data_IF_150732338097
#
_entry.id   IF_150732338097
#
_cell.length_a   1.000
_cell.length_b   1.000
_cell.length_c   1.000
_cell.angle_alpha   90.00
_cell.angle_beta   90.00
_cell.angle_gamma   90.00
#
_symmetry.space_group_name_H-M   'P 1'
#
loop_
_entity.id
_entity.type
_entity.pdbx_description
1 polymer ?
#
# COMPACT_ATOMS: atom_id res chain seq x y z
N UNK A 1 5.61 13.55 10.86
CA UNK A 1 4.47 12.90 10.33
C UNK A 1 3.60 12.17 11.71
N UNK A 2 2.03 12.56 11.68
CA UNK A 2 1.27 11.94 12.79
C UNK A 2 1.68 10.14 12.60
N UNK A 3 1.57 9.75 13.86
CA UNK A 3 1.33 8.23 14.59
C UNK A 3 0.00 7.99 14.19
N UNK A 4 0.34 6.37 13.53
CA UNK A 4 -0.71 5.75 12.93
C UNK A 4 -1.63 5.05 14.30
N UNK A 5 -2.71 5.92 14.97
CA UNK A 5 -4.09 5.27 15.50
C UNK A 5 -5.15 5.26 14.91
N UNK A 6 -5.33 3.85 14.99
CA UNK A 6 -6.86 3.41 14.47
C UNK A 6 -7.53 4.07 13.73
N UNK A 7 -8.02 5.48 15.04
CA UNK A 7 -9.04 6.65 14.67
C UNK A 7 -8.94 7.38 13.33
N UNK A 8 -7.61 7.62 12.69
CA UNK A 8 -7.09 8.17 11.35
C UNK A 8 -6.84 7.32 10.38
N UNK A 9 -7.55 5.86 9.82
CA UNK A 9 -7.60 5.23 9.05
C UNK A 9 -7.71 5.59 7.62
N UNK A 10 -9.13 6.23 7.62
CA UNK A 10 -9.98 7.00 6.66
C UNK A 10 -9.44 7.65 5.71
N UNK A 11 -8.93 9.07 6.45
CA UNK A 11 -8.08 10.41 6.27
C UNK A 11 -6.24 10.09 5.67
N UNK A 12 -6.23 8.87 6.33
CA UNK A 12 -4.67 8.44 5.66
C UNK A 12 -4.87 7.63 4.35
N UNK A 13 -5.23 7.10 4.56
CA UNK A 13 -6.04 5.79 3.26
C UNK A 13 -6.68 7.29 2.15
N UNK A 14 -7.31 8.14 2.33
CA UNK A 14 -7.60 8.77 1.29
C UNK A 14 -6.01 10.08 0.77
N UNK A 15 -5.28 10.39 1.53
CA UNK A 15 -4.27 10.78 1.69
C UNK A 15 -3.03 10.28 1.25
N UNK A 16 -2.99 8.50 0.62
CA UNK A 16 -2.59 8.13 0.38
C UNK A 16 -2.58 7.59 -0.98
N UNK A 17 -4.50 7.19 -1.49
CA UNK A 17 -5.12 7.30 -2.55
C UNK A 17 -4.34 8.46 -3.66
N UNK A 18 -4.75 9.74 -2.98
CA UNK A 18 -4.20 11.07 -3.27
C UNK A 18 -3.34 11.24 -3.86
N UNK A 19 -2.13 10.79 -2.91
CA UNK A 19 -1.05 10.37 -3.59
C UNK A 19 -0.47 9.75 -4.48
N UNK A 20 -0.40 8.72 -4.64
CA UNK A 20 -0.89 7.68 -5.46
C UNK A 20 -1.61 8.07 -7.28
N UNK A 21 -2.00 8.10 -6.90
CA UNK A 21 -3.16 9.31 -8.05
C UNK A 21 -2.14 10.23 -8.64
N UNK A 22 -1.51 11.60 -7.98
CA UNK A 22 -0.44 12.43 -7.97
C UNK A 22 0.19 12.07 -9.34
N UNK A 23 0.76 10.67 -9.03
CA UNK A 23 1.72 9.52 -9.48
C UNK A 23 1.60 8.99 -10.58
N UNK A 24 0.43 8.40 -11.13
CA UNK A 24 -0.58 7.53 -11.42
C UNK A 24 -0.02 5.82 -11.51
N UNK A 25 0.53 6.20 -9.91
CA UNK A 25 0.33 4.56 -9.27
C UNK A 25 -0.62 3.90 -9.13
N UNK A 26 -1.31 4.82 -8.83
CA UNK A 26 -2.97 4.05 -8.82
C UNK A 26 -3.61 2.99 -8.90
N UNK A 27 -3.03 2.61 -10.44
CA UNK A 27 -3.50 1.06 -10.82
C UNK A 27 -2.75 -0.23 -10.29
N UNK A 28 -1.27 0.31 -9.55
CA UNK A 28 -0.59 -0.73 -9.29
C UNK A 28 -1.46 -1.30 -7.91
N UNK A 29 -1.63 -0.55 -7.18
CA UNK A 29 -2.30 -1.06 -6.02
C UNK A 29 -3.72 -1.64 -5.97
N UNK A 30 -4.46 -1.27 -7.22
CA UNK A 30 -5.86 -1.83 -7.25
C UNK A 30 -5.49 -2.94 -8.13
N UNK A 31 -4.51 -3.16 -9.26
CA UNK A 31 -4.67 -4.37 -10.02
C UNK A 31 -3.70 -5.26 -9.66
N UNK A 32 -4.03 -6.65 -10.25
CA UNK A 32 -2.94 -7.80 -9.99
C UNK A 32 -1.70 -7.73 -11.32
N UNK A 33 -0.76 -7.89 -10.77
CA UNK A 33 0.77 -8.00 -11.69
C UNK A 33 -0.01 -8.55 -13.22
N UNK A 34 0.11 -7.83 -14.67
CA UNK A 34 -0.24 -8.65 -15.49
C UNK A 34 0.16 -10.43 -16.08
N UNK A 35 -0.12 -11.01 -16.73
CA UNK A 35 0.05 -11.98 -17.09
C UNK A 35 0.75 -12.11 -18.08
N UNK A 36 2.02 -12.59 -18.50
CA UNK A 36 2.18 -12.51 -20.01
C UNK A 36 3.00 -10.94 -20.26
N UNK A 37 3.35 -9.83 -19.18
CA UNK A 37 4.53 -9.03 -19.26
C UNK A 37 5.80 -9.16 -19.91
N UNK A 38 6.66 -8.69 -21.19
CA UNK A 38 7.70 -8.72 -21.36
C UNK A 38 8.28 -7.60 -21.56
N UNK A 39 9.66 -7.55 -21.79
CA UNK A 39 10.42 -5.65 -22.13
C UNK A 39 10.03 -5.08 -21.33
N UNK A 40 9.50 -3.85 -22.40
CA UNK A 40 9.01 -2.66 -21.92
C UNK A 40 8.66 -2.37 -20.94
N UNK A 41 7.33 -3.64 -21.24
CA UNK A 41 5.85 -3.06 -20.52
C UNK A 41 6.15 -4.00 -18.52
N UNK A 42 7.20 -4.93 -18.88
CA UNK A 42 7.55 -5.71 -17.68
C UNK A 42 8.66 -4.43 -16.60
N UNK A 43 9.29 -4.07 -17.25
CA UNK A 43 9.70 -2.62 -16.73
C UNK A 43 9.58 -1.88 -16.01
N UNK A 44 8.38 -1.18 -17.06
CA UNK A 44 7.69 0.00 -16.52
C UNK A 44 6.68 -0.47 -15.42
N UNK A 45 6.12 -1.79 -15.14
CA UNK A 45 5.33 -2.26 -14.47
C UNK A 45 6.08 -2.36 -13.19
N UNK A 46 7.53 -2.89 -13.10
CA UNK A 46 8.14 -3.00 -12.38
C UNK A 46 8.31 -1.71 -11.55
N UNK A 47 9.18 -1.21 -12.11
CA UNK A 47 9.08 0.74 -11.63
C UNK A 47 8.24 0.98 -11.05
N UNK A 48 6.71 1.04 -11.22
CA UNK A 48 6.06 1.45 -10.57
C UNK A 48 4.90 0.96 -9.59
N UNK A 49 5.58 -0.72 -9.61
CA UNK A 49 5.78 -1.60 -8.58
C UNK A 49 6.30 -0.65 -7.35
N UNK A 50 7.56 -1.06 -7.33
CA UNK A 50 8.82 -0.29 -6.30
C UNK A 50 8.43 1.18 -5.75
N UNK A 51 7.88 1.77 -6.95
CA UNK A 51 7.82 3.08 -6.57
C UNK A 51 6.30 3.30 -5.21
N UNK A 52 5.87 2.33 -6.33
CA UNK A 52 4.13 2.68 -5.20
C UNK A 52 4.65 2.10 -3.27
N UNK A 53 5.30 0.92 -3.72
CA UNK A 53 6.02 0.48 -2.28
C UNK A 53 6.65 1.16 -1.40
N UNK A 54 7.36 2.30 -2.33
CA UNK A 54 8.11 3.05 -1.28
C UNK A 54 7.51 3.93 -0.85
N UNK A 55 6.20 4.40 -1.45
CA UNK A 55 5.22 5.57 -1.42
C UNK A 55 4.43 5.29 0.14
N UNK A 56 4.04 3.84 -0.03
CA UNK A 56 3.56 3.18 1.10
C UNK A 56 4.09 3.11 2.21
N UNK A 57 5.37 2.69 2.12
CA UNK A 57 5.99 2.32 3.33
C UNK A 57 6.76 4.07 3.69
N UNK A 58 7.09 5.00 3.60
CA UNK A 58 7.10 6.10 3.37
C UNK A 58 6.31 6.68 4.33
N UNK A 59 4.91 6.33 4.27
CA UNK A 59 3.81 6.68 4.42
C UNK A 59 3.61 5.87 5.71
N UNK A 60 4.31 5.08 6.38
CA UNK A 60 3.95 4.35 7.73
C UNK A 60 4.59 5.02 8.71
N UNK A 61 4.16 4.71 10.18
CA UNK A 61 5.16 4.73 11.33
C UNK A 61 6.10 3.42 11.07
N UNK A 62 7.76 3.50 11.85
CA UNK A 62 8.92 3.11 12.06
C UNK A 62 8.41 1.67 12.32
N UNK A 63 7.55 1.06 13.42
CA UNK A 63 7.03 -0.41 13.71
C UNK A 63 6.40 -0.82 12.72
N UNK A 64 5.44 -0.39 11.38
CA UNK A 64 4.88 -0.95 10.50
C UNK A 64 5.67 -1.07 9.31
N UNK A 65 6.63 0.15 8.79
CA UNK A 65 7.53 -0.24 8.02
C UNK A 65 8.24 -1.91 8.56
N UNK A 66 8.72 -2.18 9.61
CA UNK A 66 9.66 -2.96 9.81
C UNK A 66 8.17 -4.29 9.51
N UNK A 67 7.00 -4.42 10.44
CA UNK A 67 6.49 -5.15 9.59
C UNK A 67 5.77 -5.45 8.62
N UNK A 68 6.21 -4.57 7.87
CA UNK A 68 5.92 -4.77 5.98
C UNK A 68 7.24 -4.86 5.61
N UNK A 69 8.51 -4.93 5.96
CA UNK A 69 9.79 -4.76 5.44
C UNK A 69 9.65 -5.60 4.32
N UNK A 70 9.36 -6.86 3.91
CA UNK A 70 9.54 -8.04 2.90
C UNK A 70 8.82 -7.51 2.14
N UNK A 71 7.74 -7.22 2.09
CA UNK A 71 6.50 -7.03 0.97
C UNK A 71 7.55 -6.14 -0.07
N UNK A 72 7.38 -6.63 -1.11
CA UNK A 72 8.10 -5.81 -2.48
C UNK A 72 6.76 -5.60 -3.44
N UNK A 73 5.29 -6.07 -3.06
CA UNK A 73 4.33 -5.94 -3.97
C UNK A 73 3.17 -5.15 -3.38
N UNK A 74 3.52 -3.96 -3.96
CA UNK A 74 2.59 -2.87 -3.72
C UNK A 74 0.87 -3.14 -3.86
N UNK A 75 0.45 -3.70 -4.23
CA UNK A 75 -1.34 -4.70 -4.05
C UNK A 75 -1.01 -5.56 -2.78
N UNK A 76 -0.01 -6.20 -2.47
CA UNK A 76 -0.11 -7.23 -1.49
C UNK A 76 -0.19 -6.38 0.36
N UNK A 77 0.84 -5.01 -0.30
CA UNK A 77 1.18 -4.73 0.94
C UNK A 77 0.07 -3.84 1.21
N UNK A 78 -0.28 -3.45 0.39
CA UNK A 78 -1.91 -2.68 0.63
C UNK A 78 -2.72 -3.10 1.02
N UNK A 79 -3.53 -4.67 0.08
CA UNK A 79 -4.37 -5.27 0.83
C UNK A 79 -4.09 -5.50 2.99
N UNK A 80 -2.65 -5.93 2.96
CA UNK A 80 -2.30 -6.34 4.37
C UNK A 80 -2.50 -5.20 5.38
N UNK A 81 -2.12 -4.31 4.65
CA UNK A 81 -2.30 -2.76 5.88
C UNK A 81 -4.05 -2.70 5.90
N UNK A 82 -4.70 -2.51 4.37
CA UNK A 82 -6.53 -2.60 4.66
C UNK A 82 -6.78 -3.76 5.76
N UNK A 83 -6.30 -5.00 5.79
CA UNK A 83 -6.62 -6.24 6.79
C UNK A 83 -6.01 -5.52 8.09
N UNK A 84 -5.11 -5.62 8.59
CA UNK A 84 -4.96 -4.86 9.72
C UNK A 84 -5.55 -3.77 10.26
N UNK A 85 -5.92 -2.97 10.02
CA UNK A 85 -7.23 -1.80 9.83
C UNK A 85 -8.29 -2.07 9.95
N UNK A 86 -9.04 -3.04 9.01
CA UNK A 86 -10.79 -3.59 9.50
C UNK A 86 -10.55 -4.76 10.48
N UNK A 87 -9.51 -5.63 10.46
CA UNK A 87 -9.47 -6.74 11.44
C UNK A 87 -9.34 -6.33 13.04
N UNK A 88 -9.10 -5.25 13.47
CA UNK A 88 -9.27 -4.29 14.57
C UNK A 88 -10.60 -3.89 15.09
N UNK A 89 -11.98 -4.06 14.24
CA UNK A 89 -12.76 -3.88 14.90
C UNK A 89 -14.00 -5.06 14.98
N UNK A 90 -13.58 -6.51 14.45
CA UNK A 90 -14.54 -7.24 14.70
C UNK A 90 -13.58 -8.43 15.86
N UNK A 91 -12.97 -7.96 17.10
CA UNK A 91 -12.59 -8.44 18.26
C UNK A 91 -13.34 -7.45 19.75
N UNK A 92 -13.85 -6.79 19.65
CA UNK A 92 -14.95 -6.31 20.51
C UNK A 92 -16.61 -6.51 20.54
N UNK A 93 -16.84 -7.99 20.81
CA UNK A 93 -18.51 -8.57 20.64
C UNK A 93 -18.54 -9.93 21.15
N UNK A 94 -18.51 -9.76 22.22
CA UNK A 94 -18.77 -11.00 23.05
C UNK A 94 -17.19 -11.53 23.64
#
# INVERSE_FOLDING_TARGET
MPEMTGSNYFIRALKMKAALSLKRLFLVIESEKPIGLEGKALSDWTTKNADAVSYIKLSLSDEQVLQYAIEDNAKTLWEKIKSNFTGHKMKTGK
#
